data_IF_937793386055
#
_entry.id   IF_937793386055
#
_cell.length_a   1.000
_cell.length_b   1.000
_cell.length_c   1.000
_cell.angle_alpha   90.00
_cell.angle_beta   90.00
_cell.angle_gamma   90.00
#
_symmetry.space_group_name_H-M   'P 1'
#
loop_
_entity.id
_entity.type
_entity.pdbx_description
1 polymer ?
#
# COMPACT_ATOMS: atom_id res chain seq x y z
N UNK A 1 -0.90 -11.43 31.43
CA UNK A 1 -1.03 -11.37 29.94
C UNK A 1 -1.13 -10.88 29.24
N UNK A 2 0.14 -10.10 28.63
CA UNK A 2 0.13 -8.79 27.80
C UNK A 2 -0.26 -8.74 26.14
N UNK A 3 -0.93 -7.87 25.98
CA UNK A 3 -1.66 -8.27 24.12
C UNK A 3 -0.27 -7.74 23.35
N UNK A 4 0.35 -8.12 22.32
CA UNK A 4 1.24 -7.38 21.55
C UNK A 4 0.42 -7.14 20.00
N UNK A 5 -0.09 -6.22 19.88
CA UNK A 5 -0.48 -5.19 18.79
C UNK A 5 0.58 -4.66 18.24
N UNK A 6 0.73 -5.62 16.51
CA UNK A 6 2.23 -5.27 15.92
C UNK A 6 1.53 -4.00 14.87
N UNK A 7 1.78 -2.77 14.69
CA UNK A 7 1.70 -2.43 13.66
C UNK A 7 2.14 -1.68 12.69
N UNK A 8 1.79 -2.27 11.18
CA UNK A 8 2.68 -1.33 10.49
C UNK A 8 2.79 -0.39 10.06
N UNK A 9 3.98 0.58 9.26
CA UNK A 9 3.40 2.38 9.09
C UNK A 9 4.43 2.22 7.71
N UNK A 10 5.09 1.35 7.37
CA UNK A 10 5.55 1.73 5.83
C UNK A 10 4.77 0.58 4.84
N UNK A 11 4.83 1.16 3.85
CA UNK A 11 4.19 0.88 2.52
C UNK A 11 4.56 0.89 1.30
N UNK A 12 6.15 1.44 1.03
CA UNK A 12 7.15 1.60 0.34
C UNK A 12 7.09 0.49 -0.81
N UNK A 13 7.15 -0.68 -0.24
CA UNK A 13 7.43 -1.85 -1.44
C UNK A 13 5.78 -1.83 -2.08
N UNK A 14 5.08 -1.27 -2.16
CA UNK A 14 3.97 -1.59 -2.52
C UNK A 14 2.77 -2.84 -2.58
N UNK A 15 2.02 -3.45 -3.38
CA UNK A 15 1.22 -4.55 -3.48
C UNK A 15 1.82 -5.51 -3.88
N UNK A 16 2.08 -6.63 -2.89
CA UNK A 16 2.54 -7.83 -2.74
C UNK A 16 1.95 -8.85 -3.57
N UNK A 17 2.65 -9.57 -4.05
CA UNK A 17 1.84 -10.58 -5.16
C UNK A 17 1.38 -11.87 -4.43
N UNK A 18 0.21 -12.30 -4.70
CA UNK A 18 -0.35 -13.11 -3.54
C UNK A 18 0.45 -14.43 -3.34
N UNK A 19 1.01 -14.76 -4.28
CA UNK A 19 2.22 -16.12 -3.88
C UNK A 19 3.12 -16.15 -3.31
N UNK A 20 3.96 -14.44 -2.79
CA UNK A 20 4.75 -14.10 -1.80
C UNK A 20 3.99 -13.77 -0.66
N UNK A 21 2.80 -14.28 -0.33
CA UNK A 21 1.78 -13.72 0.89
C UNK A 21 2.66 -14.76 1.75
N UNK A 22 2.93 -15.85 1.66
CA UNK A 22 3.72 -16.73 2.92
C UNK A 22 5.10 -16.20 3.14
N UNK A 23 6.05 -15.40 2.40
CA UNK A 23 7.35 -15.09 2.80
C UNK A 23 7.53 -13.92 3.54
N UNK A 24 7.25 -14.51 5.14
CA UNK A 24 7.48 -13.14 6.28
C UNK A 24 8.62 -12.78 6.07
N UNK A 25 9.59 -13.87 5.48
CA UNK A 25 11.38 -13.23 5.63
C UNK A 25 11.78 -12.61 4.94
N UNK A 26 11.47 -12.00 3.99
CA UNK A 26 11.46 -11.06 3.12
C UNK A 26 10.72 -9.16 3.24
N UNK A 27 11.62 -8.39 3.09
CA UNK A 27 11.59 -7.12 3.99
C UNK A 27 10.11 -6.50 2.55
N UNK A 28 10.18 -6.82 1.48
CA UNK A 28 9.38 -6.61 0.89
C UNK A 28 7.65 -6.46 1.37
N UNK A 29 7.52 -7.87 2.31
CA UNK A 29 6.30 -8.39 3.13
C UNK A 29 5.90 -7.37 4.15
N UNK A 30 7.28 -6.84 4.96
CA UNK A 30 7.55 -6.20 5.84
C UNK A 30 6.64 -4.59 5.67
N UNK A 31 7.20 -4.13 4.58
CA UNK A 31 6.87 -3.32 4.08
C UNK A 31 6.05 -2.62 2.36
N UNK A 32 5.61 -3.96 2.75
CA UNK A 32 4.33 -4.31 1.72
C UNK A 32 2.67 -4.16 2.01
N UNK A 33 1.67 -4.54 1.42
CA UNK A 33 0.37 -4.10 1.44
C UNK A 33 0.07 -5.78 0.74
N UNK A 34 -1.05 -5.90 1.36
CA UNK A 34 -1.41 -7.04 0.53
C UNK A 34 -2.05 -6.29 -0.31
N UNK A 35 -2.95 -5.61 -0.55
CA UNK A 35 -3.83 -4.66 -1.95
C UNK A 35 -4.13 -3.34 -1.73
N UNK A 36 -3.92 -2.93 -2.61
CA UNK A 36 -3.66 -1.06 -2.90
C UNK A 36 -4.59 -0.80 -4.08
N UNK A 37 -5.76 -0.36 -3.94
CA UNK A 37 -6.48 0.52 -4.52
C UNK A 37 -6.78 1.93 -4.66
N UNK A 38 -6.98 2.64 -5.69
CA UNK A 38 -7.04 4.23 -6.00
C UNK A 38 -5.88 4.73 -4.69
N UNK A 39 -4.69 4.36 -4.75
CA UNK A 39 -3.65 5.17 -3.73
C UNK A 39 -2.41 5.30 -4.42
N UNK A 40 -1.69 5.88 -3.96
CA UNK A 40 -0.06 6.33 -4.45
C UNK A 40 0.75 6.26 -3.25
N UNK A 41 1.91 5.13 -3.81
CA UNK A 41 2.67 5.01 -2.18
C UNK A 41 4.01 5.67 -2.34
N UNK A 42 4.26 6.43 -1.20
CA UNK A 42 5.24 7.58 -1.02
C UNK A 42 6.71 6.76 -0.98
N UNK A 43 7.64 7.36 -0.82
CA UNK A 43 9.03 6.96 -0.88
C UNK A 43 9.69 7.20 0.73
N UNK A 44 8.95 8.07 1.41
CA UNK A 44 9.07 8.65 2.59
C UNK A 44 8.36 7.57 3.54
N UNK A 45 7.75 6.30 3.35
CA UNK A 45 7.05 6.03 4.16
C UNK A 45 5.34 6.14 4.23
N UNK A 46 4.49 5.31 3.62
CA UNK A 46 3.35 5.65 3.73
C UNK A 46 2.44 5.58 2.23
N UNK A 47 1.06 5.70 2.59
CA UNK A 47 0.42 6.25 1.07
C UNK A 47 -0.57 7.29 1.05
N UNK A 48 -1.47 7.62 -0.16
CA UNK A 48 -2.11 8.99 0.08
C UNK A 48 -3.09 8.59 -0.98
N UNK A 49 -3.82 8.99 -1.19
CA UNK A 49 -5.52 8.69 -1.86
C UNK A 49 -5.00 9.30 -3.18
N UNK A 50 -5.08 8.55 -4.58
CA UNK A 50 -4.48 9.26 -5.73
C UNK A 50 -5.98 10.61 -5.95
N UNK A 51 -5.37 11.45 -6.21
CA UNK A 51 -6.06 12.61 -6.85
C UNK A 51 -6.95 12.33 -7.83
N UNK A 52 -8.24 12.77 -7.67
CA UNK A 52 -9.18 12.63 -8.52
C UNK A 52 -9.50 13.17 -9.42
N UNK A 53 -10.05 13.29 -10.64
CA UNK A 53 -10.12 14.02 -12.16
C UNK A 53 -10.85 15.21 -11.80
N UNK A 54 -10.41 15.54 -12.61
CA UNK A 54 -11.33 17.20 -12.62
C UNK A 54 -11.95 17.09 -14.38
N UNK A 55 -13.67 17.23 -14.37
CA UNK A 55 -14.01 17.35 -15.46
C UNK A 55 -13.29 18.59 -16.04
N UNK A 56 -12.72 18.23 -17.44
CA UNK A 56 -12.37 19.63 -18.20
C UNK A 56 -13.19 20.38 -19.11
N UNK A 57 -13.63 19.16 -20.14
CA UNK A 57 -14.71 19.58 -20.95
C UNK A 57 -15.46 18.02 -21.66
N UNK A 58 -16.96 17.97 -21.78
CA UNK A 58 -17.95 17.08 -22.49
C UNK A 58 -17.80 16.98 -24.07
N UNK A 59 -17.41 16.69 -24.90
CA UNK A 59 -17.59 16.20 -26.09
C UNK A 59 -18.55 15.93 -26.60
N UNK A 60 -19.48 16.61 -27.58
CA UNK A 60 -20.71 16.30 -28.33
C UNK A 60 -20.52 15.19 -28.84
#
# INVERSE_FOLDING_TARGET
MTILSTTKTNFTSGEIDPALAGRIDIQAWQDGAALLRNVIVRSSGGVARRPGTRLVVELP
#
